data_IF_315849768161
#
_entry.id   IF_315849768161
#
_cell.length_a   1.000
_cell.length_b   1.000
_cell.length_c   1.000
_cell.angle_alpha   90.00
_cell.angle_beta   90.00
_cell.angle_gamma   90.00
#
_symmetry.space_group_name_H-M   'P 1'
#
loop_
_entity.id
_entity.type
_entity.pdbx_description
1 polymer ?
#
# COMPACT_ATOMS: atom_id res chain seq x y z
N UNK A 1 -27.89 3.44 57.13
CA UNK A 1 -27.12 3.90 56.53
C UNK A 1 -25.77 3.31 55.28
N UNK A 2 -26.07 4.02 53.86
CA UNK A 2 -25.93 3.27 52.48
C UNK A 2 -24.08 3.83 52.57
N UNK A 3 -23.45 2.25 52.32
CA UNK A 3 -22.20 2.06 52.63
C UNK A 3 -21.40 2.80 50.49
N UNK A 4 -20.87 3.71 50.56
CA UNK A 4 -20.18 3.83 49.23
C UNK A 4 -19.02 2.88 48.75
N UNK A 5 -19.16 2.08 47.86
CA UNK A 5 -18.08 1.28 47.41
C UNK A 5 -17.25 2.11 46.62
N UNK A 6 -15.98 1.98 46.89
CA UNK A 6 -14.96 3.20 45.61
C UNK A 6 -14.90 2.24 44.67
N UNK A 7 -14.53 2.87 43.27
CA UNK A 7 -14.49 2.46 41.98
C UNK A 7 -13.09 1.60 41.82
N UNK A 8 -13.71 0.10 41.37
CA UNK A 8 -12.70 -0.67 40.98
C UNK A 8 -11.88 -0.14 39.40
N UNK A 9 -10.84 0.47 39.48
CA UNK A 9 -10.00 0.42 38.22
C UNK A 9 -9.47 -0.78 37.68
N UNK A 10 -9.54 -1.11 36.72
CA UNK A 10 -9.29 -1.99 36.30
C UNK A 10 -8.41 -2.61 35.37
N UNK A 11 -7.10 -2.98 36.25
CA UNK A 11 -5.45 -3.57 35.87
C UNK A 11 -5.48 -3.16 34.36
N UNK A 12 -4.05 -2.17 33.82
CA UNK A 12 -3.91 -2.15 32.84
C UNK A 12 -3.47 -3.79 32.06
N UNK A 13 -4.45 -4.35 31.28
CA UNK A 13 -4.03 -5.51 30.22
C UNK A 13 -2.59 -5.04 29.56
N UNK A 14 -1.61 -6.06 29.95
CA UNK A 14 -0.78 -5.91 29.21
C UNK A 14 -1.03 -6.72 27.99
N UNK A 15 -0.11 -5.93 26.97
CA UNK A 15 -0.03 -5.99 25.25
C UNK A 15 0.52 -7.43 24.99
N UNK A 16 -0.89 -8.13 24.86
CA UNK A 16 -0.77 -9.48 24.58
C UNK A 16 -1.10 -9.55 23.26
N UNK A 17 0.34 -8.99 22.66
CA UNK A 17 0.70 -9.75 21.22
C UNK A 17 -0.28 -10.93 21.09
N UNK A 18 -1.28 -10.96 19.65
CA UNK A 18 -1.88 -11.91 19.36
C UNK A 18 -1.22 -12.92 18.82
N UNK A 19 -1.60 -14.54 18.51
CA UNK A 19 -1.05 -15.54 17.89
C UNK A 19 -0.64 -14.88 16.25
N UNK A 20 -1.68 -13.85 16.10
CA UNK A 20 -1.35 -13.26 14.36
C UNK A 20 -0.90 -11.86 14.09
N UNK A 21 0.54 -11.60 15.28
CA UNK A 21 0.90 -10.38 15.86
C UNK A 21 2.30 -11.29 14.99
N UNK A 22 2.48 -13.01 15.72
CA UNK A 22 3.34 -13.57 15.70
C UNK A 22 3.83 -14.13 13.88
N UNK A 23 2.97 -14.64 13.57
CA UNK A 23 2.12 -15.01 11.81
C UNK A 23 3.11 -14.04 10.96
N UNK A 24 2.64 -12.01 11.29
CA UNK A 24 2.90 -11.05 10.72
C UNK A 24 4.26 -11.33 10.79
N UNK A 25 4.74 -11.16 11.90
CA UNK A 25 6.54 -11.16 11.79
C UNK A 25 7.37 -12.06 11.12
N UNK A 26 6.91 -13.17 10.64
CA UNK A 26 7.60 -14.07 10.08
C UNK A 26 7.63 -14.23 8.80
N UNK A 27 6.91 -12.93 8.21
CA UNK A 27 6.94 -12.62 6.63
C UNK A 27 8.10 -11.89 5.92
N UNK A 28 8.66 -12.15 5.04
CA UNK A 28 10.09 -11.68 4.40
C UNK A 28 9.31 -10.13 4.28
N UNK A 29 10.28 -9.14 4.86
CA UNK A 29 9.44 -7.79 4.93
C UNK A 29 9.11 -7.47 5.63
N UNK A 30 8.39 -7.97 6.92
CA UNK A 30 7.92 -7.57 8.46
C UNK A 30 9.01 -7.79 9.51
N UNK A 31 10.14 -8.51 9.07
CA UNK A 31 11.40 -8.80 9.95
C UNK A 31 12.14 -7.57 10.54
N UNK A 32 13.02 -7.39 11.06
CA UNK A 32 14.05 -6.35 11.71
C UNK A 32 14.60 -5.97 10.17
N UNK A 33 14.98 -6.53 9.60
CA UNK A 33 15.64 -5.91 8.43
C UNK A 33 14.66 -5.71 6.96
N UNK A 34 13.66 -5.76 7.14
CA UNK A 34 12.44 -5.05 6.32
C UNK A 34 12.62 -5.41 4.88
N UNK A 35 12.89 -4.79 4.15
CA UNK A 35 13.05 -4.88 2.55
C UNK A 35 14.60 -5.71 2.41
N UNK A 36 15.65 -5.46 3.16
CA UNK A 36 16.41 -5.93 2.79
C UNK A 36 16.22 -7.36 3.08
N UNK A 37 15.50 -8.41 4.22
CA UNK A 37 15.66 -10.02 4.28
C UNK A 37 14.60 -10.00 2.78
N UNK A 38 14.01 -9.69 2.17
CA UNK A 38 13.45 -9.96 0.62
C UNK A 38 14.65 -10.13 -0.38
N UNK A 39 15.05 -8.56 -0.15
CA UNK A 39 16.69 -8.23 -1.14
C UNK A 39 17.81 -10.00 -1.73
N UNK A 40 17.90 -10.46 -0.06
CA UNK A 40 18.94 -11.03 0.51
C UNK A 40 18.78 -12.60 0.42
N UNK A 41 17.18 -12.87 -0.08
CA UNK A 41 16.71 -13.79 -0.17
C UNK A 41 17.18 -14.74 -1.53
N UNK A 42 17.35 -16.44 -1.35
CA UNK A 42 17.97 -17.03 -2.32
C UNK A 42 17.43 -16.79 -4.03
N UNK A 43 16.07 -16.75 -4.30
CA UNK A 43 15.62 -16.53 -5.24
C UNK A 43 15.96 -15.24 -5.84
N UNK A 44 16.27 -14.07 -5.01
CA UNK A 44 16.86 -12.82 -5.81
C UNK A 44 18.19 -12.81 -5.71
N UNK A 45 19.02 -14.19 -5.63
CA UNK A 45 20.52 -13.79 -5.79
C UNK A 45 21.43 -13.58 -6.69
N UNK A 46 20.66 -13.53 -7.98
CA UNK A 46 20.98 -13.15 -9.40
C UNK A 46 20.41 -11.70 -10.03
N UNK A 47 19.76 -11.03 -8.76
CA UNK A 47 19.09 -9.52 -9.14
C UNK A 47 20.80 -8.80 -8.70
N UNK A 48 21.36 -7.92 -9.56
CA UNK A 48 21.77 -6.81 -9.00
C UNK A 48 20.92 -5.75 -8.69
N UNK A 49 20.62 -4.88 -6.86
CA UNK A 49 19.67 -4.42 -6.95
C UNK A 49 20.09 -2.63 -7.04
N UNK A 50 21.20 -2.69 -7.31
CA UNK A 50 21.92 -1.32 -7.53
C UNK A 50 22.11 -0.64 -8.95
N UNK A 51 21.87 -2.13 -10.16
CA UNK A 51 21.73 -1.88 -11.86
C UNK A 51 20.48 -2.08 -11.61
N UNK A 52 19.59 -2.52 -11.21
CA UNK A 52 18.08 -2.47 -11.32
C UNK A 52 17.57 -0.69 -10.81
N UNK A 53 18.38 -0.11 -9.52
CA UNK A 53 18.07 1.02 -9.09
C UNK A 53 18.44 1.88 -10.51
N UNK A 54 19.10 2.07 -10.44
CA UNK A 54 19.94 3.11 -11.67
C UNK A 54 19.50 2.69 -13.29
N UNK A 55 18.65 1.59 -13.12
CA UNK A 55 18.42 1.57 -14.92
C UNK A 55 18.98 1.00 -15.67
N UNK A 56 20.40 0.05 -15.43
CA UNK A 56 21.37 -0.12 -16.48
C UNK A 56 21.19 -1.86 -16.78
N UNK A 57 20.42 -2.13 -15.85
CA UNK A 57 20.27 -3.68 -16.11
C UNK A 57 18.69 -3.81 -17.32
N UNK A 58 19.45 -4.51 -18.77
CA UNK A 58 18.36 -4.37 -19.71
C UNK A 58 16.93 -5.27 -19.35
N UNK A 59 16.02 -4.74 -19.16
CA UNK A 59 14.67 -5.73 -18.88
C UNK A 59 14.49 -6.69 -20.11
N UNK A 60 13.84 -8.12 -19.33
CA UNK A 60 13.81 -9.37 -20.32
C UNK A 60 12.76 -9.55 -21.48
N UNK A 61 11.67 -7.61 -21.02
CA UNK A 61 10.89 -8.02 -22.12
C UNK A 61 10.86 -6.01 -22.24
N UNK A 62 11.15 -5.71 -23.64
CA UNK A 62 10.50 -4.45 -24.08
C UNK A 62 9.13 -4.25 -25.30
N UNK A 63 8.25 -4.00 -24.20
CA UNK A 63 7.35 -3.22 -24.95
C UNK A 63 7.38 -2.86 -26.08
N UNK A 64 6.35 -3.48 -27.18
CA UNK A 64 5.98 -1.87 -28.44
C UNK A 64 5.61 -0.48 -28.35
N UNK A 65 6.38 0.26 -28.74
CA UNK A 65 6.07 1.44 -28.73
C UNK A 65 5.83 2.16 -29.83
N UNK A 66 4.39 2.37 -30.49
CA UNK A 66 4.74 3.21 -31.45
C UNK A 66 4.90 4.63 -31.23
N UNK A 67 4.59 5.38 -31.02
CA UNK A 67 4.68 6.93 -30.57
C UNK A 67 3.59 7.18 -29.21
N UNK A 68 3.84 8.78 -28.74
CA UNK A 68 3.47 9.22 -27.37
C UNK A 68 1.83 8.97 -26.85
N UNK A 69 1.27 8.66 -28.24
CA UNK A 69 -0.21 8.48 -27.91
C UNK A 69 -0.72 7.29 -28.27
N UNK A 70 0.59 6.26 -28.23
CA UNK A 70 0.07 4.30 -28.61
C UNK A 70 -0.40 3.99 -27.16
N UNK A 71 -1.70 3.43 -27.49
CA UNK A 71 -2.65 2.31 -26.32
C UNK A 71 -2.62 1.13 -26.53
N UNK A 72 -1.62 0.61 -27.55
CA UNK A 72 -2.12 -0.76 -27.88
C UNK A 72 -1.39 -2.09 -26.72
N UNK A 73 -0.59 -1.23 -25.67
CA UNK A 73 -0.71 -2.22 -24.45
C UNK A 73 -1.31 -2.46 -23.26
N UNK A 74 -2.97 -1.59 -23.58
CA UNK A 74 -4.05 -1.42 -23.13
C UNK A 74 -5.35 -2.14 -23.58
N UNK A 75 -5.92 -2.74 -22.79
CA UNK A 75 -7.31 -3.23 -23.07
C UNK A 75 -8.36 -2.03 -23.71
N UNK A 76 -9.24 -1.87 -24.88
CA UNK A 76 -10.04 -1.21 -25.02
C UNK A 76 -11.16 -1.64 -24.29
N UNK A 77 -11.54 -0.96 -23.92
CA UNK A 77 -13.13 -0.28 -22.48
C UNK A 77 -13.57 0.31 -23.19
N UNK A 78 -15.36 0.48 -23.53
CA UNK A 78 -16.16 0.87 -23.70
C UNK A 78 -16.00 1.83 -22.83
N UNK A 79 -16.23 3.75 -23.55
CA UNK A 79 -16.58 4.60 -22.43
C UNK A 79 -17.93 4.50 -21.79
N UNK A 80 -17.68 4.92 -20.10
CA UNK A 80 -19.21 4.52 -19.69
C UNK A 80 -19.90 5.48 -20.67
N UNK A 81 -21.16 4.77 -20.53
CA UNK A 81 -22.73 4.98 -21.82
C UNK A 81 -23.19 6.35 -21.41
N UNK A 82 -23.15 6.57 -20.04
CA UNK A 82 -23.77 8.03 -19.33
C UNK A 82 -22.35 8.57 -18.52
N UNK A 83 -23.16 9.65 -18.26
CA UNK A 83 -22.46 10.97 -17.83
C UNK A 83 -23.29 10.71 -16.53
N UNK A 84 -22.95 9.78 -15.01
CA UNK A 84 -23.87 9.51 -13.90
C UNK A 84 -22.68 10.74 -12.94
N UNK A 85 -22.42 11.76 -13.54
CA UNK A 85 -21.73 12.72 -12.57
C UNK A 85 -22.96 13.02 -11.82
N UNK A 86 -22.43 13.14 -9.82
CA UNK A 86 -23.22 13.66 -9.16
C UNK A 86 -22.80 14.97 -8.93
N UNK A 87 -23.55 16.27 -8.79
CA UNK A 87 -22.73 17.60 -8.37
C UNK A 87 -22.97 17.20 -6.61
N UNK A 88 -21.39 17.67 -6.66
CA UNK A 88 -21.40 18.01 -4.83
C UNK A 88 -21.18 19.06 -4.62
N UNK A 89 -21.57 19.70 -2.99
CA UNK A 89 -21.77 20.29 -2.38
C UNK A 89 -21.44 20.29 -1.12
N UNK A 90 -21.15 21.71 -1.04
CA UNK A 90 -20.64 21.88 0.61
C UNK A 90 -19.56 21.21 1.37
N UNK A 91 -19.80 20.32 1.76
CA UNK A 91 -18.18 19.43 2.73
C UNK A 91 -17.80 18.57 1.74
N UNK A 92 -18.23 17.89 1.01
CA UNK A 92 -18.06 17.23 -0.09
C UNK A 92 -17.13 17.55 -1.21
N UNK A 93 -17.69 18.70 -1.45
CA UNK A 93 -17.20 19.73 -2.79
C UNK A 93 -15.39 20.44 -2.02
N UNK A 94 -15.87 20.52 -1.06
CA UNK A 94 -14.61 21.36 -0.10
C UNK A 94 -13.21 20.49 -0.19
N UNK A 95 -13.92 18.86 0.21
CA UNK A 95 -13.16 17.57 0.30
C UNK A 95 -11.99 17.72 -1.10
N UNK A 96 -12.44 17.69 -2.29
CA UNK A 96 -12.23 17.83 -3.82
C UNK A 96 -11.08 18.95 -3.95
N UNK A 97 -11.23 20.32 -3.49
CA UNK A 97 -10.34 21.22 -3.52
C UNK A 97 -9.16 21.23 -2.62
N UNK A 98 -9.12 20.11 -1.77
CA UNK A 98 -7.57 19.67 -1.25
C UNK A 98 -7.04 19.43 -1.76
N UNK A 99 -7.54 18.27 -3.36
CA UNK A 99 -7.03 17.54 -3.57
C UNK A 99 -5.94 17.93 -4.64
N UNK A 100 -6.02 19.71 -4.97
CA UNK A 100 -5.06 20.19 -6.04
C UNK A 100 -3.93 20.68 -5.16
N UNK A 101 -3.68 20.75 -3.82
CA UNK A 101 -3.12 21.08 -2.99
C UNK A 101 -1.94 20.22 -3.08
N UNK A 102 -1.97 18.98 -3.48
CA UNK A 102 -1.01 18.05 -2.90
C UNK A 102 -0.23 17.68 -4.27
#
# INVERSE_FOLDING_TARGET
MISAAAPVVPPREQTKYTLDDFELLATLGCLRGGSDDVKKHRYFSRVDWDAVFNRTETPPYLPHVGGPGDHQNFDEYPDSPMDDSVVLFGEDKAAFEVFDHF
#
